data_IF_832295124312
#
_entry.id   IF_832295124312
#
_cell.length_a   1.000
_cell.length_b   1.000
_cell.length_c   1.000
_cell.angle_alpha   90.00
_cell.angle_beta   90.00
_cell.angle_gamma   90.00
#
_symmetry.space_group_name_H-M   'P 1'
#
loop_
_entity.id
_entity.type
_entity.pdbx_description
1 polymer ?
#
# COMPACT_ATOMS: atom_id res chain seq x y z
N UNK A 1 10.33 1.93 17.37
CA UNK A 1 9.70 2.44 17.75
C UNK A 1 10.09 3.95 17.30
N UNK A 2 8.71 4.56 16.40
CA UNK A 2 8.85 5.77 15.90
C UNK A 2 6.72 6.12 16.04
N UNK A 3 7.21 7.11 17.11
CA UNK A 3 5.72 8.19 17.76
C UNK A 3 6.12 8.73 15.87
N UNK A 4 4.93 8.49 15.14
CA UNK A 4 4.84 9.64 13.97
C UNK A 4 3.88 10.72 14.35
N UNK A 5 4.02 12.08 14.98
CA UNK A 5 3.23 12.92 15.29
C UNK A 5 2.61 13.45 13.69
N UNK A 6 1.19 12.94 14.14
CA UNK A 6 0.38 13.85 12.89
C UNK A 6 0.21 15.56 13.92
N UNK A 7 0.49 16.48 12.74
CA UNK A 7 0.74 17.65 13.57
C UNK A 7 -0.87 18.31 12.91
N UNK A 8 -1.32 18.91 13.97
CA UNK A 8 -2.34 19.73 13.60
C UNK A 8 -2.43 21.16 13.96
N UNK A 9 -3.25 21.72 12.99
CA UNK A 9 -3.10 23.39 13.26
C UNK A 9 -4.80 23.69 13.71
N UNK A 10 -5.04 24.33 14.85
CA UNK A 10 -6.27 24.40 15.25
C UNK A 10 -6.41 25.83 14.97
N UNK A 11 -8.48 25.82 14.85
CA UNK A 11 -8.77 27.02 15.02
C UNK A 11 -10.05 26.94 15.63
N UNK A 12 -10.53 28.06 16.46
CA UNK A 12 -11.20 27.24 18.11
C UNK A 12 -12.90 27.25 18.00
N UNK A 13 -13.38 27.04 16.50
CA UNK A 13 -14.60 27.17 15.90
C UNK A 13 -14.96 25.37 14.89
N UNK A 14 -14.32 24.37 14.85
CA UNK A 14 -14.01 23.65 14.08
C UNK A 14 -14.68 22.51 14.84
N UNK A 15 -15.68 22.04 14.25
CA UNK A 15 -16.17 20.52 14.76
C UNK A 15 -14.86 19.45 14.58
N UNK A 16 -14.62 18.58 15.80
CA UNK A 16 -13.29 17.85 15.75
C UNK A 16 -12.94 17.03 14.42
N UNK A 17 -12.70 16.95 13.77
CA UNK A 17 -12.31 15.95 12.71
C UNK A 17 -11.91 14.54 13.46
N UNK A 18 -12.56 13.14 13.31
CA UNK A 18 -11.36 12.07 13.87
C UNK A 18 -10.68 11.57 12.71
N UNK A 19 -9.50 11.54 13.11
CA UNK A 19 -8.49 10.33 12.30
C UNK A 19 -8.07 9.23 12.86
N UNK A 20 -8.14 8.44 11.83
CA UNK A 20 -7.01 7.40 12.64
C UNK A 20 -6.39 6.27 11.26
N UNK A 21 -5.29 6.23 12.09
CA UNK A 21 -4.32 4.97 11.01
C UNK A 21 -4.56 4.20 11.57
N UNK A 22 -4.15 3.09 10.19
CA UNK A 22 -4.69 1.81 11.27
C UNK A 22 -3.17 0.51 9.77
N UNK A 23 -2.60 0.10 10.33
CA UNK A 23 -1.77 -0.70 9.57
C UNK A 23 -2.70 -2.01 9.43
N UNK A 24 -2.84 -2.42 8.25
CA UNK A 24 -3.53 -3.81 7.79
C UNK A 24 -3.00 -4.98 7.48
N UNK A 25 -1.42 -4.65 7.72
CA UNK A 25 -0.96 -5.80 7.72
C UNK A 25 -1.03 -7.07 6.34
N UNK A 26 -1.72 -6.34 5.46
CA UNK A 26 -2.40 -7.38 4.29
C UNK A 26 -1.07 -7.60 3.59
N UNK A 27 -0.03 -8.65 4.09
CA UNK A 27 0.92 -9.48 2.89
C UNK A 27 0.77 -10.86 3.26
N UNK A 28 0.79 -11.62 2.11
CA UNK A 28 0.69 -13.06 1.50
C UNK A 28 1.43 -14.20 2.67
N UNK A 29 2.05 -13.29 3.04
CA UNK A 29 3.13 -14.38 4.32
C UNK A 29 2.13 -14.67 5.59
N UNK A 30 1.28 -13.04 5.85
CA UNK A 30 0.58 -13.59 6.79
C UNK A 30 -1.05 -14.93 6.46
N UNK A 31 -0.82 -15.46 7.86
CA UNK A 31 -1.49 -16.30 7.81
C UNK A 31 -3.62 -16.13 7.58
N UNK A 32 -3.91 -16.96 7.48
CA UNK A 32 -5.56 -16.54 7.28
C UNK A 32 -5.43 -14.89 6.38
N UNK A 33 -4.70 -14.84 5.54
CA UNK A 33 -4.75 -13.70 4.72
C UNK A 33 -6.59 -13.31 3.91
N UNK A 34 -7.30 -14.06 3.45
CA UNK A 34 -8.42 -13.98 2.93
C UNK A 34 -9.75 -13.53 4.23
N UNK A 35 -9.45 -14.42 5.12
CA UNK A 35 -10.04 -14.34 6.70
C UNK A 35 -9.90 -12.44 7.31
N UNK A 36 -8.48 -12.27 7.36
CA UNK A 36 -7.92 -11.18 8.11
C UNK A 36 -8.71 -9.49 7.12
N UNK A 37 -8.31 -10.01 5.84
CA UNK A 37 -8.92 -8.96 4.97
C UNK A 37 -10.48 -8.79 5.38
N UNK A 38 -11.67 -9.78 5.27
CA UNK A 38 -12.84 -9.87 5.39
C UNK A 38 -13.17 -8.64 6.88
N UNK A 39 -12.28 -9.32 7.69
CA UNK A 39 -12.39 -8.84 9.50
C UNK A 39 -12.02 -7.24 9.29
N UNK A 40 -11.01 -7.00 8.69
CA UNK A 40 -10.32 -5.41 8.54
C UNK A 40 -11.77 -4.62 7.81
N UNK A 41 -11.74 -5.30 6.62
CA UNK A 41 -13.17 -4.46 6.12
C UNK A 41 -14.17 -4.23 7.13
N UNK A 42 -14.41 -5.24 7.59
CA UNK A 42 -15.91 -4.80 9.02
C UNK A 42 -15.32 -4.23 9.92
N UNK A 43 -14.20 -4.10 10.20
CA UNK A 43 -13.55 -2.92 11.60
C UNK A 43 -13.54 -1.45 11.02
N UNK A 44 -13.06 -1.49 9.75
CA UNK A 44 -12.98 0.08 8.85
C UNK A 44 -14.64 0.39 8.50
N UNK A 45 -15.70 -0.61 8.39
CA UNK A 45 -16.79 -0.32 7.98
C UNK A 45 -17.26 0.45 9.41
N UNK A 46 -17.13 0.09 10.31
CA UNK A 46 -17.88 0.06 11.84
C UNK A 46 -16.53 1.16 12.58
N UNK A 47 -15.80 2.16 11.92
CA UNK A 47 -15.53 3.18 12.11
C UNK A 47 -15.75 4.64 11.98
N UNK A 48 -15.81 5.04 13.39
CA UNK A 48 -16.25 6.47 13.80
C UNK A 48 -15.51 7.89 12.91
N UNK A 49 -14.38 7.11 12.55
CA UNK A 49 -13.26 8.35 12.03
C UNK A 49 -14.04 9.04 10.87
N UNK A 50 -13.36 10.21 10.63
CA UNK A 50 -14.34 11.33 9.41
C UNK A 50 -13.06 10.64 8.07
N UNK A 51 -11.66 10.63 8.73
CA UNK A 51 -10.84 9.51 7.42
C UNK A 51 -9.86 8.73 8.32
N UNK A 52 -9.15 7.75 7.39
CA UNK A 52 -8.80 6.81 7.80
C UNK A 52 -7.52 7.10 6.83
N UNK A 53 -6.50 6.59 7.17
CA UNK A 53 -4.87 5.92 6.78
C UNK A 53 -4.36 4.87 6.85
N UNK A 54 -4.62 4.06 5.88
CA UNK A 54 -4.46 2.69 5.68
C UNK A 54 -2.74 2.58 5.02
N UNK A 55 -2.43 1.80 6.27
CA UNK A 55 -1.09 0.97 5.61
C UNK A 55 -0.39 -0.08 5.35
N UNK A 56 0.24 -0.56 4.46
CA UNK A 56 0.51 -1.83 4.45
C UNK A 56 -0.87 -2.99 2.88
N UNK A 57 -1.23 -1.65 2.48
CA UNK A 57 -2.34 -1.99 1.31
C UNK A 57 -1.30 -2.20 0.21
N UNK A 58 -0.25 -3.65 0.06
CA UNK A 58 0.45 -3.72 -1.10
C UNK A 58 -0.36 -4.28 -2.55
N UNK A 59 -1.23 -4.73 -2.51
CA UNK A 59 -1.47 -5.29 -3.78
C UNK A 59 -2.83 -4.54 -4.03
N UNK A 60 -2.70 -3.98 -5.72
CA UNK A 60 -4.03 -3.09 -6.09
C UNK A 60 -6.10 -4.10 -5.89
N UNK A 61 -5.47 -5.19 -5.91
CA UNK A 61 -6.93 -5.73 -5.84
C UNK A 61 -7.68 -5.88 -4.37
N UNK A 62 -6.66 -5.53 -3.56
CA UNK A 62 -7.08 -5.79 -1.96
C UNK A 62 -7.56 -3.98 -2.38
N UNK A 63 -6.58 -2.97 -2.26
CA UNK A 63 -6.91 -1.51 -2.49
C UNK A 63 -8.54 -1.97 -3.11
N UNK A 64 -8.97 -2.08 -4.17
CA UNK A 64 -10.03 -1.90 -4.91
C UNK A 64 -11.07 -2.58 -4.25
N UNK A 65 -10.97 -3.77 -3.23
CA UNK A 65 -11.75 -4.45 -2.73
C UNK A 65 -12.50 -4.15 -1.52
N UNK A 66 -11.15 -3.02 -0.58
CA UNK A 66 -11.38 -2.33 0.35
C UNK A 66 -12.21 -1.22 0.42
N UNK A 67 -11.80 -0.23 -1.08
CA UNK A 67 -12.28 0.57 -1.70
C UNK A 67 -13.86 0.66 -1.74
N UNK A 68 -14.39 -0.12 -2.47
CA UNK A 68 -15.51 -0.79 -3.14
C UNK A 68 -16.48 -0.74 -2.03
N UNK A 69 -15.90 -2.00 -0.48
CA UNK A 69 -16.19 -1.80 0.28
C UNK A 69 -16.97 -0.41 1.33
N UNK A 70 -15.85 0.00 1.68
CA UNK A 70 -15.84 1.31 2.00
C UNK A 70 -17.01 2.70 1.85
N UNK A 71 -17.06 2.62 0.33
CA UNK A 71 -17.53 3.35 -0.94
C UNK A 71 -18.58 4.05 0.08
N UNK A 72 -19.52 3.47 0.13
CA UNK A 72 -20.69 4.03 1.10
C UNK A 72 -21.03 5.16 2.31
N UNK A 73 -19.38 4.70 3.17
CA UNK A 73 -19.42 5.64 4.08
C UNK A 73 -17.97 6.37 3.45
N UNK A 74 -16.72 6.06 3.26
CA UNK A 74 -15.99 6.74 2.36
C UNK A 74 -15.94 7.14 1.45
N UNK A 75 -16.81 8.04 0.54
CA UNK A 75 -17.12 8.22 -0.37
C UNK A 75 -15.61 8.83 -1.35
N UNK A 76 -15.07 9.24 -0.63
CA UNK A 76 -13.61 9.98 -1.04
C UNK A 76 -12.48 8.99 -0.82
N UNK A 77 -11.57 8.89 -1.56
CA UNK A 77 -10.53 7.75 -1.53
C UNK A 77 -8.67 8.08 -2.29
N UNK A 78 -7.74 8.41 -1.98
CA UNK A 78 -6.74 9.01 -2.28
C UNK A 78 -5.14 7.48 -2.32
N UNK A 79 -4.60 7.14 -3.40
CA UNK A 79 -3.39 6.33 -3.14
C UNK A 79 -2.45 6.98 -4.44
N UNK A 80 -1.24 6.42 -4.18
CA UNK A 80 -0.62 6.47 -5.46
C UNK A 80 -1.16 5.81 -7.25
N UNK A 81 -1.83 5.32 -6.86
CA UNK A 81 -2.27 4.67 -8.13
C UNK A 81 -3.84 4.91 -8.40
N UNK A 82 -4.08 5.95 -7.61
CA UNK A 82 -5.46 6.47 -8.05
C UNK A 82 -6.33 7.58 -6.97
N UNK A 83 -7.21 8.35 -7.89
CA UNK A 83 -7.57 10.07 -7.31
C UNK A 83 -8.99 9.49 -7.04
N UNK A 84 -9.21 10.63 -6.26
CA UNK A 84 -10.89 10.83 -5.84
C UNK A 84 -12.20 10.42 -5.72
N UNK A 85 -11.98 9.99 -7.09
CA UNK A 85 -13.11 9.19 -8.09
C UNK A 85 -12.93 8.01 -8.24
N UNK A 86 -12.13 7.49 -6.96
CA UNK A 86 -12.01 6.10 -7.45
C UNK A 86 -11.31 5.65 -8.48
N UNK A 87 -10.94 6.33 -9.51
CA UNK A 87 -10.59 5.62 -10.91
C UNK A 87 -8.96 5.88 -10.82
N UNK A 88 -8.52 4.21 -11.17
CA UNK A 88 -7.20 4.04 -11.54
C UNK A 88 -6.90 4.77 -12.69
N UNK A 89 -5.79 5.27 -12.54
CA UNK A 89 -5.15 6.95 -13.60
C UNK A 89 -4.86 5.79 -14.70
N UNK A 90 -4.37 4.03 -14.65
CA UNK A 90 -3.93 3.37 -16.00
C UNK A 90 -4.45 2.13 -15.46
N UNK A 91 -5.33 1.49 -16.85
CA UNK A 91 -6.21 -0.07 -16.43
C UNK A 91 -4.36 -0.65 -16.89
N UNK A 92 -3.55 0.00 -18.09
CA UNK A 92 -2.05 -0.95 -18.76
C UNK A 92 -1.41 -1.37 -17.82
N UNK A 93 -1.56 -0.42 -17.12
CA UNK A 93 0.16 -0.59 -15.78
C UNK A 93 -0.38 -1.41 -14.77
N UNK A 94 -2.04 -1.79 -14.75
CA UNK A 94 -2.50 -2.62 -13.58
C UNK A 94 -2.87 -4.21 -13.90
N UNK A 95 -2.19 -4.33 -14.86
CA UNK A 95 -2.42 -5.42 -15.79
C UNK A 95 -0.98 -6.29 -15.47
N UNK A 96 -0.01 -5.72 -15.39
CA UNK A 96 1.59 -6.23 -15.26
C UNK A 96 1.58 -6.39 -13.70
N UNK A 97 2.14 -7.71 -13.97
CA UNK A 97 2.56 -8.03 -12.03
C UNK A 97 3.89 -7.37 -11.51
N UNK A 98 4.72 -7.01 -10.76
CA UNK A 98 5.79 -6.22 -10.42
C UNK A 98 7.05 -7.10 -10.75
N UNK A 99 7.12 -8.63 -10.98
CA UNK A 99 8.40 -9.12 -11.83
C UNK A 99 7.70 -9.67 -13.04
N UNK A 100 7.59 -8.73 -14.08
CA UNK A 100 6.89 -9.63 -15.44
C UNK A 100 7.92 -9.46 -16.32
N UNK A 101 9.45 -9.92 -15.69
CA UNK A 101 10.77 -10.05 -16.15
C UNK A 101 10.71 -11.31 -16.37
N UNK A 102 12.05 -12.00 -18.06
CA UNK A 102 12.61 -13.59 -17.72
C UNK A 102 13.65 -12.83 -16.43
N UNK A 103 14.03 -12.24 -16.21
CA UNK A 103 15.04 -11.81 -15.31
C UNK A 103 14.92 -12.32 -14.16
N UNK A 104 13.62 -12.27 -13.68
CA UNK A 104 13.00 -12.94 -12.22
C UNK A 104 13.13 -14.15 -12.34
N UNK A 105 12.65 -14.81 -13.71
CA UNK A 105 12.97 -16.05 -12.97
C UNK A 105 14.23 -16.98 -12.99
N UNK A 106 15.34 -16.61 -13.58
CA UNK A 106 16.93 -16.82 -13.75
C UNK A 106 17.12 -16.31 -11.96
N UNK A 107 16.92 -15.30 -10.99
CA UNK A 107 17.31 -15.09 -10.09
C UNK A 107 16.12 -15.67 -9.33
N UNK A 108 15.25 -16.38 -9.20
CA UNK A 108 14.66 -17.22 -8.41
C UNK A 108 15.14 -18.51 -8.52
N UNK A 109 15.67 -18.93 -9.58
CA UNK A 109 16.25 -20.17 -9.62
C UNK A 109 17.43 -20.45 -8.80
N UNK A 110 17.99 -19.13 -9.08
CA UNK A 110 19.61 -18.78 -8.03
C UNK A 110 18.70 -19.18 -6.48
N UNK A 111 17.50 -17.77 -6.20
CA UNK A 111 17.33 -18.65 -4.75
C UNK A 111 17.15 -19.76 -4.24
N UNK A 112 16.47 -20.28 -5.34
CA UNK A 112 15.77 -22.40 -4.78
C UNK A 112 17.32 -23.21 -5.06
N UNK A 113 18.30 -22.74 -5.31
CA UNK A 113 19.50 -23.47 -5.43
C UNK A 113 20.67 -22.93 -3.99
N UNK A 114 20.21 -21.58 -3.86
CA UNK A 114 21.85 -21.38 -2.69
C UNK A 114 20.97 -20.94 -1.66
N UNK A 115 20.09 -20.13 -1.64
CA UNK A 115 19.26 -19.45 -0.65
C UNK A 115 18.40 -20.02 0.19
N UNK A 116 17.58 -21.01 -0.44
CA UNK A 116 16.02 -22.18 0.32
C UNK A 116 16.18 -22.79 1.16
N UNK A 117 18.12 -22.44 1.46
CA UNK A 117 18.46 -23.44 3.02
C UNK A 117 18.22 -23.09 4.24
N UNK A 118 18.28 -22.01 4.51
CA UNK A 118 17.82 -20.92 6.02
C UNK A 118 16.79 -21.17 6.14
N UNK A 119 15.99 -21.31 7.73
CA UNK A 119 14.45 -21.26 8.21
C UNK A 119 14.34 -19.37 8.24
N UNK A 120 15.05 -18.92 8.28
CA UNK A 120 15.10 -17.24 8.67
C UNK A 120 14.73 -16.44 7.55
N UNK A 121 13.62 -15.69 7.71
CA UNK A 121 13.36 -14.93 6.48
C UNK A 121 14.00 -13.76 5.85
N UNK A 122 15.08 -12.95 7.35
CA UNK A 122 16.04 -12.22 6.55
C UNK A 122 17.32 -12.61 6.19
N UNK A 123 17.60 -13.68 6.89
CA UNK A 123 19.11 -14.85 6.29
C UNK A 123 18.45 -14.88 4.32
N UNK A 124 17.39 -15.52 4.48
CA UNK A 124 16.69 -15.99 3.26
C UNK A 124 16.55 -14.62 2.08
N UNK A 125 16.35 -13.64 2.86
CA UNK A 125 16.36 -12.19 1.62
C UNK A 125 17.70 -11.44 1.74
N UNK A 126 18.59 -11.72 3.07
CA UNK A 126 19.72 -11.57 2.80
C UNK A 126 20.41 -11.82 1.44
N UNK A 127 20.59 -13.54 1.38
CA UNK A 127 21.22 -14.58 0.51
C UNK A 127 20.74 -13.88 -1.22
N UNK A 128 19.53 -13.81 -1.31
CA UNK A 128 18.51 -13.12 -2.27
C UNK A 128 19.22 -12.07 -2.86
N UNK A 129 18.95 -10.71 -1.97
CA UNK A 129 20.00 -9.81 -2.30
C UNK A 129 21.04 -9.88 -3.04
N UNK A 130 21.80 -10.81 -1.67
CA UNK A 130 23.66 -10.55 -2.17
C UNK A 130 24.13 -11.52 -3.48
N UNK A 131 23.62 -12.96 -2.79
CA UNK A 131 24.20 -14.19 -3.81
C UNK A 131 23.38 -14.22 -4.84
N UNK A 132 22.54 -13.73 -5.33
CA UNK A 132 21.68 -14.04 -6.32
C UNK A 132 21.75 -12.61 -7.18
N UNK A 133 22.09 -11.54 -6.28
CA UNK A 133 22.08 -10.12 -7.37
C UNK A 133 20.61 -9.70 -7.36
N UNK A 134 19.65 -9.96 -6.39
CA UNK A 134 18.39 -9.70 -6.64
C UNK A 134 18.14 -7.78 -6.94
N UNK A 135 19.25 -7.54 -5.79
CA UNK A 135 19.03 -5.86 -5.66
C UNK A 135 19.61 -5.40 -6.96
N UNK A 136 20.23 -5.86 -7.91
CA UNK A 136 20.93 -4.87 -8.96
C UNK A 136 19.64 -5.27 -10.20
N UNK A 137 19.49 -6.39 -10.32
CA UNK A 137 18.62 -7.16 -11.44
C UNK A 137 17.11 -7.07 -11.59
N UNK A 138 16.63 -6.62 -10.29
CA UNK A 138 15.29 -6.87 -10.09
C UNK A 138 15.13 -5.02 -9.86
N UNK A 139 13.32 -4.62 -10.55
CA UNK A 139 13.53 -3.77 -10.21
C UNK A 139 12.76 -3.57 -8.25
N UNK A 140 12.69 -2.23 -8.04
CA UNK A 140 12.47 -2.04 -6.40
C UNK A 140 11.08 -2.48 -6.09
N UNK A 141 9.88 -2.00 -7.10
CA UNK A 141 8.50 -2.88 -6.97
C UNK A 141 8.26 -4.43 -6.82
N UNK A 142 9.78 -5.01 -7.52
CA UNK A 142 9.21 -6.53 -7.81
C UNK A 142 10.46 -7.11 -6.30
N UNK A 143 11.12 -6.34 -6.05
CA UNK A 143 12.03 -6.78 -5.03
C UNK A 143 11.04 -6.77 -3.65
N UNK A 144 10.32 -5.57 -3.46
CA UNK A 144 9.15 -5.52 -2.61
C UNK A 144 8.60 -6.54 -2.45
N UNK A 145 7.35 -6.60 -3.80
CA UNK A 145 6.89 -7.58 -3.45
C UNK A 145 7.21 -8.84 -3.21
N UNK A 146 8.39 -9.32 -3.58
CA UNK A 146 9.05 -10.57 -2.99
C UNK A 146 9.17 -10.88 -1.59
N UNK A 147 9.49 -9.45 -1.14
CA UNK A 147 10.25 -9.61 0.52
C UNK A 147 8.49 -9.74 1.04
N UNK A 148 7.87 -9.03 0.91
CA UNK A 148 6.14 -8.69 1.26
C UNK A 148 5.49 -10.15 1.08
N UNK A 149 5.74 -11.03 -0.01
CA UNK A 149 4.99 -12.20 -0.25
C UNK A 149 5.99 -13.41 0.71
N UNK A 150 7.07 -13.02 1.29
CA UNK A 150 7.67 -14.17 2.32
C UNK A 150 8.37 -15.81 1.59
N UNK A 151 8.62 -16.36 2.14
CA UNK A 151 9.66 -17.50 1.78
C UNK A 151 8.48 -18.07 0.95
N UNK A 152 7.55 -18.66 0.89
CA UNK A 152 6.41 -19.10 0.35
C UNK A 152 6.84 -19.36 -1.59
N UNK A 153 7.97 -19.87 -2.16
CA UNK A 153 7.72 -19.77 -3.67
C UNK A 153 6.74 -19.48 -4.17
N UNK A 154 5.70 -20.50 -3.96
CA UNK A 154 4.56 -20.10 -5.20
C UNK A 154 3.49 -19.04 -4.44
N UNK A 155 3.62 -18.83 -3.67
CA UNK A 155 2.92 -17.55 -3.43
C UNK A 155 3.54 -16.33 -3.93
N UNK A 156 5.01 -16.14 -3.95
CA UNK A 156 5.75 -15.02 -4.21
C UNK A 156 5.70 -15.27 -6.19
N UNK A 157 5.62 -16.50 -6.32
CA UNK A 157 5.44 -16.44 -8.19
C UNK A 157 3.83 -16.29 -8.73
N UNK A 158 3.17 -16.79 -7.90
CA UNK A 158 1.66 -16.06 -7.33
C UNK A 158 1.31 -14.69 -8.09
N UNK A 159 1.91 -14.17 -6.81
CA UNK A 159 1.48 -13.04 -6.48
C UNK A 159 2.20 -11.73 -7.14
N UNK A 160 3.71 -12.11 -7.39
CA UNK A 160 4.56 -11.30 -8.11
C UNK A 160 5.16 -11.31 -9.44
N UNK A 161 4.94 -12.40 -10.27
CA UNK A 161 5.52 -12.70 -11.47
C UNK A 161 4.32 -13.15 -12.56
N UNK A 162 3.06 -14.18 -11.59
CA UNK A 162 2.23 -14.59 -12.99
C UNK A 162 1.22 -13.52 -13.14
N UNK A 163 1.01 -13.32 -14.16
CA UNK A 163 -0.79 -12.94 -14.67
C UNK A 163 -1.37 -14.30 -14.66
N UNK A 164 -1.97 -13.81 -13.33
CA UNK A 164 -2.78 -14.82 -13.11
C UNK A 164 -4.89 -14.30 -13.44
N UNK A 165 -5.38 -15.47 -14.56
CA UNK A 165 -6.18 -15.04 -15.27
C UNK A 165 -7.54 -15.03 -14.50
N UNK A 166 -7.71 -15.30 -13.38
CA UNK A 166 -8.42 -15.39 -12.11
C UNK A 166 -8.36 -13.96 -11.37
N UNK A 167 -7.13 -12.99 -11.69
CA UNK A 167 -6.91 -11.56 -11.53
C UNK A 167 -7.00 -10.72 -11.93
N UNK A 168 -7.84 -9.80 -11.67
CA UNK A 168 -8.49 -8.37 -12.68
C UNK A 168 -7.10 -7.89 -12.55
N UNK A 169 -6.43 -8.00 -11.44
CA UNK A 169 -5.53 -6.85 -11.30
C UNK A 169 -3.96 -7.44 -10.86
N UNK A 170 -2.93 -7.15 -11.55
CA UNK A 170 -1.48 -7.66 -10.91
C UNK A 170 -1.04 -6.86 -10.28
N UNK A 171 -1.34 -5.64 -10.57
CA UNK A 171 -0.44 -4.52 -10.19
C UNK A 171 -0.47 -4.18 -8.47
N UNK A 172 0.72 -3.80 -8.45
CA UNK A 172 1.17 -3.42 -6.79
C UNK A 172 1.23 -1.96 -6.39
N UNK A 173 0.46 -1.91 -5.21
CA UNK A 173 0.34 -0.05 -4.76
C UNK A 173 1.70 0.00 -3.75
N UNK A 174 2.71 0.43 -4.77
CA UNK A 174 4.27 0.70 -4.15
C UNK A 174 4.29 2.50 -3.52
N UNK A 175 3.39 2.65 -2.70
CA UNK A 175 3.96 2.37 -0.99
C UNK A 175 3.04 1.36 0.35
N UNK A 176 2.20 0.87 -0.12
CA UNK A 176 1.37 0.11 0.35
C UNK A 176 0.26 1.61 1.52
N UNK A 177 0.27 3.00 1.33
CA UNK A 177 -0.66 3.49 1.47
C UNK A 177 -2.06 4.08 0.58
N UNK A 178 -3.01 4.49 1.55
CA UNK A 178 -4.09 4.53 1.13
C UNK A 178 -5.02 5.65 2.08
N UNK A 179 -5.80 6.85 1.91
CA UNK A 179 -6.47 7.46 2.32
C UNK A 179 -8.04 7.40 2.13
N UNK A 180 -8.54 7.24 2.93
CA UNK A 180 -10.51 7.43 2.91
C UNK A 180 -10.81 8.26 3.98
N UNK A 181 -11.77 8.77 3.46
CA UNK A 181 -12.49 10.35 3.56
C UNK A 181 -14.42 10.00 3.48
N UNK A 182 -14.59 10.23 4.61
CA UNK A 182 -16.08 10.96 4.82
C UNK A 182 -15.95 12.55 3.91
N UNK A 183 -15.28 13.35 3.86
CA UNK A 183 -15.06 14.75 3.50
C UNK A 183 -14.41 14.87 1.85
N UNK A 184 -14.60 15.57 0.86
CA UNK A 184 -14.16 16.04 -0.02
C UNK A 184 -12.38 16.24 0.23
N UNK A 185 -11.64 15.49 -0.98
CA UNK A 185 -10.06 15.63 -0.64
C UNK A 185 -9.24 16.47 -1.76
N UNK A 186 -8.87 17.59 -1.14
CA UNK A 186 -8.34 18.56 -2.31
C UNK A 186 -6.79 18.76 -2.30
N UNK A 187 -6.28 19.17 -2.86
CA UNK A 187 -4.63 19.54 -2.77
C UNK A 187 -3.87 17.93 -2.74
N UNK A 188 -4.08 17.32 -3.04
CA UNK A 188 -3.69 15.88 -3.05
C UNK A 188 -2.26 16.15 -3.40
N UNK A 189 -1.10 15.76 -2.55
CA UNK A 189 0.00 15.28 -2.88
C UNK A 189 0.58 14.14 -2.75
N UNK A 190 1.55 13.96 -3.17
CA UNK A 190 2.56 12.55 -3.10
C UNK A 190 4.24 12.89 -2.83
N UNK A 191 4.62 12.52 -1.68
CA UNK A 191 6.29 12.39 -1.58
C UNK A 191 7.00 11.32 -1.38
N UNK A 192 7.76 11.25 -1.85
CA UNK A 192 8.79 10.34 -1.54
C UNK A 192 9.53 10.80 -0.41
N UNK A 193 10.05 10.37 0.80
CA UNK A 193 10.30 11.07 1.94
C UNK A 193 12.08 11.08 1.82
N UNK A 194 12.45 10.20 0.92
CA UNK A 194 14.19 10.33 1.10
C UNK A 194 14.27 9.45 -0.63
N UNK A 195 13.75 10.87 -1.56
CA UNK A 195 13.81 10.95 -2.79
C UNK A 195 15.22 10.24 -3.64
N UNK A 196 16.47 10.06 -3.00
CA UNK A 196 17.58 9.92 -3.23
C UNK A 196 18.48 8.96 -2.52
N UNK A 197 17.85 7.81 -1.62
CA UNK A 197 18.60 6.72 -1.48
C UNK A 197 17.36 5.91 -2.00
N UNK A 198 18.17 4.81 -2.55
CA UNK A 198 18.07 3.33 -3.22
C UNK A 198 17.58 2.28 -2.03
N UNK A 199 16.18 2.11 -2.18
CA UNK A 199 15.78 1.23 -0.45
C UNK A 199 14.92 0.11 -1.09
N UNK A 200 14.83 -1.11 -0.87
CA UNK A 200 13.91 -2.16 -0.92
C UNK A 200 12.65 -1.42 -0.96
N UNK A 201 12.04 -0.86 0.07
CA UNK A 201 10.63 -0.05 0.26
C UNK A 201 10.47 1.30 0.51
N UNK A 202 10.00 2.14 -0.68
CA UNK A 202 10.42 3.52 -0.81
C UNK A 202 9.43 4.03 0.79
N UNK A 203 9.46 5.00 1.34
CA UNK A 203 8.57 5.66 2.17
C UNK A 203 8.42 6.59 1.64
N UNK A 204 7.43 6.76 1.43
CA UNK A 204 5.85 7.49 0.70
C UNK A 204 5.20 8.32 2.19
N UNK A 205 4.60 9.82 1.63
CA UNK A 205 3.43 10.31 2.41
C UNK A 205 2.45 10.62 1.26
N UNK A 206 1.39 10.12 1.89
CA UNK A 206 0.11 11.24 1.16
C UNK A 206 -0.53 11.97 1.84
N UNK A 207 -0.13 13.08 1.48
CA UNK A 207 -1.18 14.00 1.91
C UNK A 207 -2.46 14.81 1.44
N UNK A 208 -3.10 15.12 1.76
CA UNK A 208 -4.69 16.27 1.16
C UNK A 208 -5.27 17.09 2.28
N UNK A 209 -6.20 18.03 1.46
CA UNK A 209 -7.13 18.70 2.84
C UNK A 209 -8.51 18.30 2.62
N UNK A 210 -8.95 18.58 3.34
CA UNK A 210 -10.04 18.16 3.57
C UNK A 210 -11.39 18.84 4.04
N UNK A 211 -12.06 19.08 3.16
CA UNK A 211 -12.97 19.95 3.15
C UNK A 211 -14.14 20.24 3.60
N UNK A 212 -14.79 20.89 4.33
CA UNK A 212 -15.77 21.11 5.17
C UNK A 212 -17.04 22.21 4.01
N UNK A 213 -18.01 21.53 3.70
CA UNK A 213 -19.00 22.08 2.71
C UNK A 213 -19.94 23.18 4.06
N UNK A 214 -19.11 23.86 4.95
CA UNK A 214 -20.14 24.56 6.15
C UNK A 214 -20.48 26.12 5.52
N UNK A 215 -21.44 26.20 5.21
CA UNK A 215 -22.09 27.40 3.95
C UNK A 215 -21.25 28.78 4.52
N UNK A 216 -19.90 28.91 5.11
CA UNK A 216 -19.30 29.92 5.20
C UNK A 216 -17.55 29.41 4.94
N UNK A 217 -17.22 30.28 3.90
CA UNK A 217 -15.84 29.59 3.82
C UNK A 217 -14.49 29.82 4.63
N UNK A 218 -14.76 28.85 5.50
CA UNK A 218 -13.30 28.85 6.75
C UNK A 218 -12.55 27.88 5.88
N UNK A 219 -11.44 27.74 5.34
CA UNK A 219 -10.23 26.97 5.02
C UNK A 219 -9.45 26.24 5.95
N UNK A 220 -9.85 25.19 6.38
CA UNK A 220 -8.99 24.56 7.16
C UNK A 220 -8.22 23.50 6.72
N UNK A 221 -6.64 23.87 6.69
CA UNK A 221 -5.77 22.89 6.19
C UNK A 221 -5.67 21.79 7.11
N UNK A 222 -6.27 20.52 7.10
CA UNK A 222 -5.51 19.72 7.76
C UNK A 222 -4.05 18.67 6.53
N UNK A 223 -3.07 18.66 7.29
CA UNK A 223 -2.00 17.68 6.32
C UNK A 223 -2.16 16.64 6.94
N UNK A 224 -2.73 15.90 6.60
CA UNK A 224 -2.68 14.20 7.24
C UNK A 224 -1.52 13.74 6.67
N UNK A 225 -0.68 12.69 7.23
CA UNK A 225 0.57 12.45 7.44
C UNK A 225 0.64 10.42 7.43
N UNK A 226 -0.26 9.89 6.10
CA UNK A 226 0.05 8.45 6.55
C UNK A 226 1.44 7.86 6.48
N UNK A 227 2.28 7.48 7.31
CA UNK A 227 3.64 6.92 7.32
C UNK A 227 3.69 5.80 7.87
#
# INVERSE_FOLDING_TARGET
MLDGDCRYFYNENVTSTNFVTFNTGLGTSVTFYEQRKNLIIEALLQSEADVLCLNELWYVEDLIQIQKALQGNFPHSFSIIHDDAAIIKDKHTLAQPPCASVIFRTTMKCFMTHCNTSRNLIEQAGCFLVTCNASRLLSVECLTCVIISGTHTANVIEKCANTSPSRQFNAFNLPGLALFSKLPLAHRNRQNLIPNVKRLVSRWVLSAEVFYFLYTVNHVNIITNCR
#
